data_IF_082207615556
#
_entry.id   IF_082207615556
#
_cell.length_a   1.000
_cell.length_b   1.000
_cell.length_c   1.000
_cell.angle_alpha   90.00
_cell.angle_beta   90.00
_cell.angle_gamma   90.00
#
_symmetry.space_group_name_H-M   'P 1'
#
loop_
_entity.id
_entity.type
_entity.pdbx_description
1 polymer ?
#
# COMPACT_ATOMS: atom_id res chain seq x y z
N UNK A 1 -2.68 9.52 -17.40
CA UNK A 1 -1.28 9.52 -17.58
C UNK A 1 -0.62 11.02 -16.86
N UNK A 2 -0.19 11.23 -15.59
CA UNK A 2 0.06 12.31 -15.54
C UNK A 2 1.69 12.15 -15.24
N UNK A 3 2.16 12.85 -16.29
CA UNK A 3 4.08 12.77 -16.67
C UNK A 3 4.37 13.93 -15.45
N UNK A 4 4.45 13.60 -14.26
CA UNK A 4 5.47 14.46 -13.30
C UNK A 4 6.79 15.00 -14.23
N UNK A 5 6.86 15.80 -14.35
CA UNK A 5 7.98 16.30 -14.31
C UNK A 5 9.10 16.40 -13.34
N UNK A 6 10.24 15.89 -13.31
CA UNK A 6 11.23 14.99 -12.59
C UNK A 6 12.18 15.89 -12.01
N UNK A 7 12.05 16.87 -11.88
CA UNK A 7 13.57 18.11 -11.48
C UNK A 7 12.59 18.65 -9.89
N UNK A 8 11.59 18.20 -9.67
CA UNK A 8 11.16 18.78 -7.92
C UNK A 8 11.79 17.93 -6.83
N UNK A 9 12.04 16.03 -6.72
CA UNK A 9 11.81 15.74 -6.13
C UNK A 9 12.66 14.92 -5.72
N UNK A 10 14.11 14.78 -4.25
CA UNK A 10 15.14 14.00 -4.29
C UNK A 10 14.81 12.88 -3.68
N UNK A 11 15.21 11.53 -4.63
CA UNK A 11 14.92 10.18 -4.56
C UNK A 11 16.41 10.52 -3.44
N UNK A 12 15.82 10.05 -2.04
CA UNK A 12 16.77 9.97 -1.02
C UNK A 12 18.04 8.96 -1.01
N UNK A 13 17.41 7.66 -1.39
CA UNK A 13 18.40 6.50 -1.88
C UNK A 13 17.43 6.39 -3.53
N UNK A 14 18.38 6.38 -4.72
CA UNK A 14 18.06 5.35 -5.63
C UNK A 14 18.50 4.19 -5.67
N UNK A 15 17.40 3.46 -5.91
CA UNK A 15 17.20 1.95 -5.13
C UNK A 15 18.11 0.98 -5.74
N UNK A 16 18.73 0.19 -5.28
CA UNK A 16 20.23 -0.41 -5.48
C UNK A 16 20.06 -1.66 -6.74
N UNK A 17 18.20 -1.81 -7.32
CA UNK A 17 18.06 -2.71 -8.64
C UNK A 17 16.79 -1.71 -8.96
N UNK A 18 17.20 -1.38 -10.10
CA UNK A 18 15.59 -1.23 -10.84
C UNK A 18 14.29 -2.07 -10.19
N UNK A 19 14.63 -3.17 -9.72
CA UNK A 19 13.53 -4.23 -9.45
C UNK A 19 12.60 -3.39 -8.02
N UNK A 20 13.34 -2.55 -7.24
CA UNK A 20 12.98 -1.95 -6.27
C UNK A 20 11.55 -0.40 -6.10
N UNK A 21 11.98 -0.05 -8.18
CA UNK A 21 10.83 0.74 -8.65
C UNK A 21 9.42 0.12 -8.82
N UNK A 22 8.36 0.86 -8.55
CA UNK A 22 7.55 0.32 -8.87
C UNK A 22 6.74 1.24 -8.98
N UNK A 23 5.54 1.14 -10.06
CA UNK A 23 4.15 1.92 -9.90
C UNK A 23 3.05 1.30 -9.09
N UNK A 24 2.60 1.53 -8.36
CA UNK A 24 1.44 1.86 -7.38
C UNK A 24 0.14 2.08 -7.35
N UNK A 25 -1.05 1.54 -7.54
CA UNK A 25 -2.29 2.75 -7.86
C UNK A 25 -2.48 3.44 -6.88
N UNK A 26 -2.37 4.72 -7.35
CA UNK A 26 -2.95 5.70 -6.44
C UNK A 26 -4.58 5.91 -6.25
N UNK A 27 -5.27 5.65 -5.33
CA UNK A 27 -5.98 5.72 -4.92
C UNK A 27 -6.95 6.96 -4.95
N UNK A 28 -8.21 7.65 -5.59
CA UNK A 28 -8.54 8.79 -5.49
C UNK A 28 -8.61 9.58 -4.46
N UNK A 29 -9.00 9.00 -3.27
CA UNK A 29 -8.61 10.10 -1.88
C UNK A 29 -8.00 9.99 -1.49
N UNK A 30 -6.37 9.32 -1.95
CA UNK A 30 -5.17 9.90 -1.49
C UNK A 30 -4.71 10.74 -2.57
N UNK A 31 -5.06 10.44 -3.84
CA UNK A 31 -4.50 11.16 -4.86
C UNK A 31 -4.87 12.90 -3.89
N UNK A 32 -6.14 12.87 -4.02
CA UNK A 32 -6.88 14.26 -3.54
C UNK A 32 -6.02 14.60 -2.14
N UNK A 33 -5.62 14.23 -1.42
CA UNK A 33 -4.70 14.58 -0.12
C UNK A 33 -3.36 14.81 -0.68
N UNK A 34 -2.93 14.27 -1.37
CA UNK A 34 -1.42 14.85 -1.85
C UNK A 34 -1.57 16.01 -2.61
N UNK A 35 -2.92 16.16 -3.49
CA UNK A 35 -2.44 17.45 -4.48
C UNK A 35 -2.66 18.58 -3.66
N UNK A 36 -3.74 18.65 -2.22
CA UNK A 36 -3.38 19.47 -1.84
C UNK A 36 -2.39 20.27 -1.04
N UNK A 37 -1.58 19.17 -0.86
CA UNK A 37 0.06 20.10 -0.88
C UNK A 37 1.08 20.89 -2.14
N UNK A 38 1.14 21.64 -1.75
CA UNK A 38 1.23 23.26 -2.91
C UNK A 38 2.96 22.27 -3.08
N UNK A 39 2.60 22.36 -4.55
CA UNK A 39 3.85 21.79 -5.37
C UNK A 39 5.45 22.70 -4.90
N UNK A 40 5.77 23.97 -4.64
CA UNK A 40 6.13 24.39 -4.03
C UNK A 40 6.70 24.11 -2.50
N UNK A 41 6.08 23.63 -1.99
CA UNK A 41 6.54 22.62 -0.97
C UNK A 41 6.96 21.24 -0.76
N UNK A 42 6.73 20.87 -1.98
CA UNK A 42 6.99 19.50 -2.31
C UNK A 42 8.70 19.32 -2.38
N UNK A 43 9.65 20.11 -2.83
CA UNK A 43 10.66 20.25 -3.06
C UNK A 43 11.80 19.48 -2.07
N UNK A 44 12.28 17.95 -3.35
CA UNK A 44 13.27 17.13 -2.29
C UNK A 44 12.19 16.36 -1.42
N UNK A 45 11.20 16.68 -0.76
CA UNK A 45 10.00 15.12 -0.17
C UNK A 45 8.86 16.00 -0.53
N UNK A 46 7.87 15.42 -0.11
CA UNK A 46 6.66 15.30 0.10
C UNK A 46 5.96 15.63 1.24
N UNK A 47 6.63 15.39 2.33
CA UNK A 47 6.02 15.37 3.89
C UNK A 47 7.20 15.89 4.54
N UNK A 48 6.98 17.43 4.91
CA UNK A 48 7.96 18.35 5.39
C UNK A 48 7.30 18.63 7.32
N UNK A 49 8.99 18.68 8.29
CA UNK A 49 7.96 19.09 9.06
C UNK A 49 8.20 20.47 9.11
N UNK A 50 7.80 21.04 10.61
CA UNK A 50 8.04 22.58 10.91
C UNK A 50 8.61 23.02 10.74
N UNK A 51 10.18 22.66 10.64
CA UNK A 51 10.88 23.60 9.83
C UNK A 51 12.09 22.83 8.86
N UNK A 52 10.49 22.28 7.60
CA UNK A 52 11.41 21.87 6.64
C UNK A 52 11.67 20.88 6.31
N UNK A 53 12.67 20.35 6.86
CA UNK A 53 13.06 18.63 6.87
C UNK A 53 12.12 17.81 6.80
N UNK A 54 13.03 16.66 6.05
CA UNK A 54 12.01 15.59 5.65
C UNK A 54 11.22 14.88 7.30
N UNK A 55 10.19 14.29 7.07
CA UNK A 55 9.83 14.01 8.32
C UNK A 55 10.36 12.71 8.61
N UNK A 56 11.14 12.15 9.78
CA UNK A 56 12.45 11.24 9.81
C UNK A 56 10.66 9.98 10.32
N UNK A 57 10.83 8.72 10.47
CA UNK A 57 9.97 7.50 10.62
C UNK A 57 9.87 7.51 12.25
N UNK A 58 10.98 7.79 12.90
CA UNK A 58 10.80 7.75 14.21
C UNK A 58 9.97 8.64 14.46
N UNK A 59 9.87 9.48 14.36
CA UNK A 59 9.27 11.24 14.85
C UNK A 59 7.69 10.95 14.41
N UNK A 60 7.60 10.19 13.28
CA UNK A 60 6.31 10.20 12.64
C UNK A 60 5.62 8.91 13.33
N UNK A 61 6.11 8.13 14.06
CA UNK A 61 6.01 6.64 14.58
C UNK A 61 5.59 7.21 16.25
N UNK A 62 6.21 8.13 16.89
CA UNK A 62 6.46 8.56 18.46
C UNK A 62 5.17 9.60 18.58
N UNK A 63 5.34 10.63 17.40
CA UNK A 63 4.56 12.25 18.12
C UNK A 63 3.17 11.83 17.04
N UNK A 64 2.80 10.97 15.99
CA UNK A 64 1.52 11.09 15.56
C UNK A 64 0.51 9.89 15.48
N UNK A 65 1.53 8.73 14.81
CA UNK A 65 0.92 7.07 14.77
C UNK A 65 0.89 6.42 15.94
N UNK A 66 1.22 6.89 17.09
CA UNK A 66 1.19 5.58 18.19
C UNK A 66 -0.19 6.70 19.03
N UNK A 67 0.14 8.27 18.82
CA UNK A 67 -1.42 8.53 19.87
C UNK A 67 -2.32 8.33 19.15
N UNK A 68 -2.25 8.25 17.75
CA UNK A 68 -3.55 8.18 16.89
C UNK A 68 -3.87 6.59 17.56
N UNK A 69 -3.24 5.70 17.34
CA UNK A 69 -3.60 4.16 17.62
C UNK A 69 -4.04 3.91 18.69
N UNK A 70 -3.34 4.72 19.95
CA UNK A 70 -3.82 4.88 21.23
C UNK A 70 -4.76 5.37 21.91
N UNK A 71 -5.25 6.31 21.25
CA UNK A 71 -6.58 7.13 20.86
C UNK A 71 -7.64 6.20 20.65
N UNK A 72 -7.55 5.69 19.81
CA UNK A 72 -8.62 4.53 18.89
C UNK A 72 -8.91 3.16 19.71
N UNK A 73 -7.98 3.11 20.54
CA UNK A 73 -7.81 1.68 21.68
C UNK A 73 -7.90 0.46 20.47
N UNK A 74 -6.83 0.74 19.88
CA UNK A 74 -6.03 -0.07 18.80
C UNK A 74 -4.74 -0.72 18.71
N UNK A 75 -4.43 -1.77 18.88
CA UNK A 75 -2.78 -2.23 18.94
C UNK A 75 -2.36 -3.20 17.43
N UNK A 76 -1.65 -1.74 16.89
CA UNK A 76 -1.37 -1.58 15.40
C UNK A 76 0.01 -1.05 15.15
N UNK A 77 0.63 -1.91 14.87
CA UNK A 77 2.40 -0.79 14.29
C UNK A 77 1.69 -0.41 12.46
N UNK A 78 2.62 0.82 12.29
CA UNK A 78 2.65 0.92 11.06
C UNK A 78 2.62 -0.20 9.53
N UNK A 79 3.34 -1.05 9.87
CA UNK A 79 3.37 -2.21 9.16
C UNK A 79 2.29 -2.86 8.64
N UNK A 80 1.45 -2.32 9.83
CA UNK A 80 0.35 -3.59 9.49
C UNK A 80 -0.93 -3.05 8.54
N UNK A 81 -0.68 -1.47 8.55
CA UNK A 81 -1.74 -0.85 7.19
C UNK A 81 -1.10 -1.35 6.38
N UNK A 82 0.30 -2.04 5.76
CA UNK A 82 0.96 -2.11 4.68
C UNK A 82 0.22 -3.85 4.60
N UNK A 83 0.05 -4.42 5.44
CA UNK A 83 -0.38 -6.19 5.72
C UNK A 83 -1.92 -5.99 5.57
N UNK A 84 -2.80 -5.02 5.74
CA UNK A 84 -4.13 -4.85 5.47
C UNK A 84 -4.27 -4.31 3.87
N UNK A 85 -3.53 -3.62 3.58
CA UNK A 85 -3.46 -3.15 1.58
C UNK A 85 -3.45 -4.83 1.23
N UNK A 86 -2.18 -5.73 1.56
CA UNK A 86 -2.46 -6.62 0.64
C UNK A 86 -3.60 -7.80 0.85
N UNK A 87 -4.07 -8.17 2.58
CA UNK A 87 -5.06 -8.72 2.42
C UNK A 87 -6.36 -8.29 2.63
N UNK A 88 -6.63 -6.92 1.78
CA UNK A 88 -8.07 -6.23 1.34
C UNK A 88 -7.94 -6.87 -0.36
N UNK A 89 -6.94 -6.07 -0.69
CA UNK A 89 -6.97 -6.58 -1.98
C UNK A 89 -6.93 -8.11 -2.59
N UNK A 90 -6.26 -9.04 -1.48
CA UNK A 90 -6.70 -10.40 -1.94
C UNK A 90 -8.08 -11.16 -1.38
N UNK A 91 -8.39 -10.52 -0.52
CA UNK A 91 -9.34 -10.82 0.39
C UNK A 91 -11.21 -10.45 -0.32
N UNK A 92 -11.33 -9.22 -0.67
CA UNK A 92 -12.02 -8.38 -1.03
C UNK A 92 -11.80 -7.90 -2.19
N UNK A 93 -11.08 -7.39 -2.65
CA UNK A 93 -11.10 -6.85 -3.97
C UNK A 93 -10.49 -8.28 -5.13
N UNK A 94 -10.18 -9.42 -4.67
CA UNK A 94 -10.10 -10.47 -5.47
C UNK A 94 -9.06 -10.26 -6.42
N UNK A 95 -7.90 -9.40 -5.82
CA UNK A 95 -6.69 -9.07 -6.95
C UNK A 95 -5.59 -10.32 -6.82
N UNK A 96 -5.38 -10.39 -7.88
CA UNK A 96 -3.73 -11.46 -8.87
C UNK A 96 -3.41 -10.98 -7.48
N UNK A 97 -2.82 -12.15 -7.24
CA UNK A 97 -1.61 -12.21 -6.46
C UNK A 97 -0.28 -11.95 -6.78
N UNK A 98 0.28 -11.86 -8.10
CA UNK A 98 1.25 -11.74 -8.74
C UNK A 98 1.24 -10.04 -8.72
N UNK A 99 -0.05 -9.68 -9.15
CA UNK A 99 0.14 -7.99 -8.57
C UNK A 99 -0.28 -7.33 -7.53
N UNK A 100 -0.08 -8.26 -6.36
CA UNK A 100 -0.42 -7.26 -5.40
C UNK A 100 1.01 -7.78 -4.33
N UNK A 101 1.82 -8.60 -5.09
CA UNK A 101 2.61 -8.72 -5.06
C UNK A 101 3.84 -8.01 -5.10
N UNK A 102 3.83 -7.47 -6.70
CA UNK A 102 4.24 -6.30 -7.42
C UNK A 102 4.48 -5.09 -6.86
N UNK A 103 2.91 -4.59 -6.51
CA UNK A 103 2.61 -3.55 -5.37
C UNK A 103 3.64 -3.38 -3.76
N UNK A 104 3.10 -4.30 -3.82
CA UNK A 104 4.12 -4.17 -2.08
C UNK A 104 5.30 -4.46 -2.82
N UNK A 105 6.13 -4.80 -3.95
CA UNK A 105 7.56 -5.06 -3.49
C UNK A 105 7.99 -5.85 -3.30
N UNK A 106 7.80 -7.63 -2.61
CA UNK A 106 8.30 -8.35 -2.51
C UNK A 106 8.76 -9.22 -3.26
N UNK A 107 10.33 -9.38 -3.04
CA UNK A 107 11.01 -10.58 -4.54
C UNK A 107 10.77 -11.07 -4.85
N UNK A 108 9.94 -11.77 -4.19
CA UNK A 108 9.25 -13.12 -4.46
C UNK A 108 7.76 -13.90 -3.76
N UNK A 109 7.01 -13.70 -5.26
CA UNK A 109 5.63 -14.41 -4.51
C UNK A 109 5.21 -14.57 -3.23
N UNK A 110 6.11 -15.92 -3.04
CA UNK A 110 5.53 -17.29 -2.58
C UNK A 110 6.27 -16.36 -0.70
N UNK A 111 6.71 -14.75 -0.68
CA UNK A 111 6.83 -14.04 1.00
C UNK A 111 4.87 -13.47 0.82
N UNK A 112 4.32 -12.99 -0.66
CA UNK A 112 3.18 -12.68 -0.34
C UNK A 112 1.83 -14.38 0.11
N UNK A 113 2.05 -15.62 -0.74
CA UNK A 113 1.97 -16.41 -0.38
C UNK A 113 2.04 -17.06 0.60
N UNK A 114 2.95 -16.80 1.99
CA UNK A 114 2.86 -17.26 2.88
C UNK A 114 2.41 -16.28 3.90
N UNK A 115 2.53 -15.03 3.80
CA UNK A 115 1.92 -13.78 4.63
C UNK A 115 0.36 -14.01 5.03
N UNK A 116 -0.41 -14.06 3.70
CA UNK A 116 -1.67 -14.14 3.06
C UNK A 116 -1.99 -15.59 2.90
N UNK A 117 -1.62 -16.59 3.47
CA UNK A 117 -2.14 -18.10 3.59
C UNK A 117 -3.10 -18.59 3.91
N UNK A 118 -3.45 -17.56 5.15
CA UNK A 118 -5.44 -17.90 5.92
C UNK A 118 -5.70 -16.83 5.11
N UNK A 119 -5.57 -16.05 4.45
CA UNK A 119 -6.82 -15.26 3.69
C UNK A 119 -6.96 -16.08 2.29
N UNK A 120 -6.21 -16.77 2.04
CA UNK A 120 -6.28 -17.76 0.64
C UNK A 120 -7.28 -18.82 1.05
N UNK A 121 -7.33 -19.37 2.14
CA UNK A 121 -7.71 -20.63 2.55
C UNK A 121 -9.10 -20.36 3.09
N UNK A 122 -9.78 -18.82 3.78
CA UNK A 122 -10.59 -18.34 4.01
C UNK A 122 -11.59 -17.99 2.20
N UNK A 123 -10.76 -17.69 1.08
CA UNK A 123 -11.39 -17.61 0.04
C UNK A 123 -11.69 -19.24 -0.88
N UNK A 124 -10.64 -19.88 -0.46
CA UNK A 124 -10.93 -21.22 -1.41
C UNK A 124 -12.23 -21.83 -0.72
N UNK A 125 -12.72 -21.68 0.73
CA UNK A 125 -13.89 -22.18 1.24
C UNK A 125 -15.05 -21.49 0.58
N UNK A 126 -14.83 -20.01 0.85
CA UNK A 126 -15.67 -19.30 -0.04
C UNK A 126 -16.22 -19.40 -1.48
N UNK A 127 -15.16 -20.06 -2.26
CA UNK A 127 -15.48 -20.01 -3.53
C UNK A 127 -15.73 -21.67 -4.06
N UNK A 128 -15.91 -22.52 -3.19
CA UNK A 128 -15.71 -24.21 -3.68
C UNK A 128 -16.51 -24.18 -4.40
N UNK A 129 -17.28 -23.89 -4.49
CA UNK A 129 -19.04 -23.89 -5.15
C UNK A 129 -18.77 -23.17 -6.39
N UNK A 130 -18.09 -22.16 -6.55
CA UNK A 130 -17.99 -21.09 -7.61
C UNK A 130 -18.25 -21.86 -9.45
N UNK A 131 -17.86 -22.80 -9.55
CA UNK A 131 -17.53 -23.45 -10.73
C UNK A 131 -19.02 -24.14 -10.94
N UNK A 132 -19.68 -24.35 -10.35
CA UNK A 132 -21.15 -25.42 -10.60
C UNK A 132 -21.98 -23.82 -10.37
N UNK A 133 -21.66 -22.96 -9.73
CA UNK A 133 -23.15 -21.78 -10.21
C UNK A 133 -22.63 -21.29 -11.45
N UNK A 134 -21.62 -21.13 -12.00
CA UNK A 134 -21.28 -20.49 -13.36
C UNK A 134 -21.12 -21.43 -14.32
N UNK A 135 -21.33 -23.07 -14.05
CA UNK A 135 -21.86 -23.71 -15.11
C UNK A 135 -23.55 -24.03 -15.27
N UNK A 136 -24.59 -23.55 -14.54
CA UNK A 136 -25.77 -23.61 -14.77
C UNK A 136 -26.26 -22.22 -15.18
N UNK A 137 -26.50 -22.50 -16.75
CA UNK A 137 -27.41 -21.36 -17.28
C UNK A 137 -28.51 -20.65 -16.07
N UNK A 138 -28.23 -19.24 -16.45
CA UNK A 138 -29.53 -18.44 -15.50
C UNK A 138 -30.36 -18.79 -16.63
N UNK A 139 -31.86 -19.77 -16.10
CA UNK A 139 -32.96 -19.26 -15.85
C UNK A 139 -33.46 -18.47 -16.03
#
# INVERSE_FOLDING_TARGET
>A
MLVANTDSYQIKTIPKTVRSERKVPLQAPTRKLLLRIKERNCVGTVFKSQNGYPVGYNNFRKRHFNPVVERLGLSLKTHDLRKFFGSWHLGVNKTDIMTVSKWMGHRDPRVTLSTYAKVIEELEQEHQDAIGHALVPRI
#
